data_IF_505222369586
#
_entry.id   IF_505222369586
#
_cell.length_a   1.000
_cell.length_b   1.000
_cell.length_c   1.000
_cell.angle_alpha   90.00
_cell.angle_beta   90.00
_cell.angle_gamma   90.00
#
_symmetry.space_group_name_H-M   'P 1'
#
loop_
_entity.id
_entity.type
_entity.pdbx_description
1 polymer ?
#
# COMPACT_ATOMS: atom_id res chain seq x y z
N UNK A 1 2.12 -17.18 -15.97
CA UNK A 1 1.70 -15.30 -16.43
C UNK A 1 0.50 -15.53 -16.15
N UNK A 2 0.19 -14.64 -15.61
CA UNK A 2 -0.74 -14.08 -14.91
C UNK A 2 -1.53 -13.04 -15.28
N UNK A 3 -3.01 -13.23 -16.26
CA UNK A 3 -4.06 -12.42 -17.22
C UNK A 3 -4.40 -11.12 -16.37
N UNK A 4 -4.33 -9.62 -16.72
CA UNK A 4 -4.94 -8.47 -16.32
C UNK A 4 -6.20 -8.60 -16.81
N UNK A 5 -7.36 -8.60 -16.21
CA UNK A 5 -9.10 -8.80 -16.79
C UNK A 5 -9.56 -7.03 -16.55
N UNK A 6 -8.80 -6.33 -15.58
CA UNK A 6 -9.40 -4.98 -15.82
C UNK A 6 -8.17 -3.95 -15.26
N UNK A 7 -8.06 -2.78 -16.13
CA UNK A 7 -7.30 -1.67 -15.48
C UNK A 7 -8.45 -0.28 -14.85
N UNK A 8 -8.05 0.26 -14.23
CA UNK A 8 -8.91 1.31 -13.62
C UNK A 8 -8.15 2.52 -13.06
N UNK A 9 -8.05 3.89 -13.53
CA UNK A 9 -6.96 5.18 -13.23
C UNK A 9 -8.18 5.48 -11.78
N UNK A 10 -7.91 5.32 -10.87
CA UNK A 10 -8.49 5.87 -9.79
C UNK A 10 -8.09 7.57 -8.85
N UNK A 11 -6.84 7.73 -8.92
CA UNK A 11 -5.84 9.36 -9.39
C UNK A 11 -4.96 9.41 -10.47
N UNK A 12 -4.60 10.41 -10.00
CA UNK A 12 -3.33 10.95 -11.14
C UNK A 12 -2.03 9.87 -10.62
N UNK A 13 -1.35 9.22 -11.33
CA UNK A 13 -0.14 8.12 -11.15
C UNK A 13 -1.00 7.11 -10.27
N UNK A 14 -2.37 7.04 -9.87
CA UNK A 14 -2.65 5.74 -8.52
C UNK A 14 -3.76 4.57 -10.04
N UNK A 15 -3.26 3.36 -10.07
CA UNK A 15 -3.98 2.28 -10.78
C UNK A 15 -4.34 1.50 -10.22
N UNK A 16 -5.73 0.81 -10.19
CA UNK A 16 -6.38 -0.35 -9.90
C UNK A 16 -6.41 -1.26 -11.36
N UNK A 17 -5.59 -2.49 -10.84
CA UNK A 17 -5.79 -3.65 -11.42
C UNK A 17 -6.32 -5.17 -11.06
N UNK A 18 -7.38 -5.83 -11.76
CA UNK A 18 -7.76 -6.78 -11.03
C UNK A 18 -7.30 -7.89 -12.19
N UNK A 19 -6.24 -8.87 -11.56
CA UNK A 19 -5.32 -10.05 -11.86
C UNK A 19 -6.26 -11.22 -11.92
N UNK A 20 -5.65 -12.49 -12.56
CA UNK A 20 -6.68 -13.61 -12.53
C UNK A 20 -5.21 -14.57 -11.95
N UNK A 21 -5.50 -14.77 -10.59
CA UNK A 21 -4.57 -15.79 -9.46
C UNK A 21 -5.38 -16.52 -8.64
N UNK A 22 -5.68 -17.71 -9.37
CA UNK A 22 -6.60 -18.14 -8.80
C UNK A 22 -6.59 -18.62 -6.89
N UNK A 23 -4.71 -19.31 -7.32
CA UNK A 23 -3.68 -19.88 -6.38
C UNK A 23 -4.17 -18.67 -4.93
N UNK A 24 -3.54 -17.49 -5.36
CA UNK A 24 -3.38 -16.51 -4.05
C UNK A 24 -4.75 -16.23 -3.88
N UNK A 25 -5.62 -15.78 -4.65
CA UNK A 25 -7.36 -15.50 -3.96
C UNK A 25 -8.04 -16.83 -3.37
N UNK A 26 -7.63 -17.47 -3.46
CA UNK A 26 -8.38 -18.90 -2.18
C UNK A 26 -7.07 -18.58 -1.01
N UNK A 27 -6.09 -18.39 -0.76
CA UNK A 27 -5.46 -18.49 0.88
C UNK A 27 -5.39 -16.74 0.49
N UNK A 28 -5.97 -15.83 0.11
CA UNK A 28 -5.84 -14.56 0.71
C UNK A 28 -6.28 -14.09 1.84
N UNK A 29 -5.87 -13.46 2.58
CA UNK A 29 -6.61 -12.60 4.35
C UNK A 29 -5.58 -11.57 3.87
N UNK A 30 -6.45 -10.86 4.88
CA UNK A 30 -6.20 -9.02 5.21
C UNK A 30 -4.85 -8.91 5.79
N UNK A 31 -4.00 -8.23 5.47
CA UNK A 31 -3.08 -7.92 5.35
C UNK A 31 -1.66 -8.98 4.60
N UNK A 32 -2.29 -9.46 3.58
CA UNK A 32 -1.39 -9.97 2.56
C UNK A 32 -0.73 -9.34 1.79
N UNK A 33 0.63 -9.83 1.11
CA UNK A 33 0.75 -8.74 -0.22
C UNK A 33 1.35 -10.02 -0.91
N UNK A 34 1.67 -9.73 -2.25
CA UNK A 34 2.27 -10.75 -3.77
C UNK A 34 3.59 -9.59 -3.57
N UNK A 35 4.45 -10.38 -4.19
CA UNK A 35 5.69 -10.36 -4.97
C UNK A 35 5.36 -10.04 -6.21
N UNK A 36 5.38 -9.01 -7.43
CA UNK A 36 4.78 -9.34 -8.65
C UNK A 36 6.39 -8.76 -9.70
N UNK A 37 6.24 -9.28 -10.93
CA UNK A 37 7.51 -8.99 -11.80
C UNK A 37 6.65 -8.72 -13.02
N UNK A 38 6.75 -7.68 -13.62
CA UNK A 38 5.62 -7.67 -14.90
C UNK A 38 6.40 -8.16 -16.36
N UNK A 39 7.44 -8.16 -16.63
CA UNK A 39 8.43 -9.13 -17.53
C UNK A 39 9.39 -9.48 -17.23
N UNK A 40 10.30 -10.37 -17.70
CA UNK A 40 11.90 -10.55 -17.59
C UNK A 40 12.77 -9.61 -17.52
N UNK A 41 12.77 -8.04 -17.53
CA UNK A 41 13.19 -7.04 -17.33
C UNK A 41 13.09 -6.71 -16.35
N UNK A 42 11.50 -7.22 -15.59
CA UNK A 42 11.32 -6.44 -14.22
C UNK A 42 11.54 -6.63 -13.60
N UNK A 43 11.81 -6.12 -12.42
CA UNK A 43 12.24 -6.04 -10.92
C UNK A 43 11.29 -6.50 -10.64
N UNK A 44 11.21 -7.11 -8.87
CA UNK A 44 10.49 -7.74 -8.28
C UNK A 44 9.86 -6.49 -7.35
N UNK A 45 8.49 -5.99 -6.77
CA UNK A 45 8.06 -5.58 -6.10
C UNK A 45 6.74 -6.40 -4.72
N UNK A 46 7.19 -5.47 -3.91
CA UNK A 46 5.94 -6.11 -3.16
C UNK A 46 4.63 -5.04 -3.38
N UNK A 47 3.21 -5.73 -3.35
CA UNK A 47 1.83 -4.88 -3.97
C UNK A 47 0.71 -5.56 -2.91
N UNK A 48 0.38 -5.06 -1.81
CA UNK A 48 -0.45 -5.37 -1.36
C UNK A 48 -1.78 -5.78 -2.07
N UNK A 49 -2.40 -7.18 -1.79
CA UNK A 49 -3.28 -7.73 -1.84
C UNK A 49 -5.04 -7.04 -1.34
N UNK A 50 -5.87 -5.94 -1.68
CA UNK A 50 -6.93 -5.17 -1.80
C UNK A 50 -7.83 -5.79 -1.48
N UNK A 51 -8.17 -6.67 -2.50
CA UNK A 51 -9.50 -7.84 -2.32
C UNK A 51 -9.20 -8.96 -3.21
N UNK A 52 -9.93 -10.26 -2.92
CA UNK A 52 -9.86 -11.24 -3.86
C UNK A 52 -10.82 -11.72 -3.73
N UNK A 53 -11.29 -12.29 -5.08
CA UNK A 53 -12.55 -13.38 -5.11
C UNK A 53 -12.26 -14.03 -5.70
N UNK A 54 -11.65 -15.59 -4.53
CA UNK A 54 -11.77 -17.16 -4.49
C UNK A 54 -12.48 -17.76 -5.66
N UNK A 55 -13.96 -17.51 -6.08
CA UNK A 55 -14.72 -17.99 -7.20
C UNK A 55 -14.35 -17.54 -8.35
N UNK A 56 -14.21 -16.53 -8.73
CA UNK A 56 -13.20 -16.19 -10.05
C UNK A 56 -12.16 -16.02 -10.11
N UNK A 57 -11.29 -16.36 -9.14
CA UNK A 57 -9.86 -17.04 -8.88
C UNK A 57 -9.29 -15.10 -9.33
N UNK A 58 -9.57 -14.16 -8.95
CA UNK A 58 -9.04 -12.78 -8.90
C UNK A 58 -8.55 -11.74 -7.95
N UNK A 59 -7.58 -11.48 -8.00
CA UNK A 59 -7.15 -10.66 -6.94
C UNK A 59 -7.50 -9.04 -7.70
N UNK A 60 -7.27 -8.11 -6.61
CA UNK A 60 -7.39 -6.67 -6.67
C UNK A 60 -6.03 -6.26 -5.98
N UNK A 61 -5.37 -5.55 -7.29
CA UNK A 61 -4.08 -4.55 -6.47
C UNK A 61 -4.11 -3.08 -7.10
N UNK A 62 -3.72 -2.43 -6.13
CA UNK A 62 -3.59 -0.59 -6.21
C UNK A 62 -2.17 -0.25 -6.08
N UNK A 63 -1.90 0.05 -7.26
CA UNK A 63 -0.20 0.89 -7.51
C UNK A 63 0.07 2.47 -8.06
N UNK A 64 0.82 3.13 -6.95
CA UNK A 64 1.58 4.26 -7.19
C UNK A 64 2.71 4.16 -7.88
N UNK A 65 2.25 4.90 -9.48
CA UNK A 65 3.40 5.42 -10.60
C UNK A 65 4.90 6.08 -9.54
N UNK A 66 5.36 5.48 -9.15
CA UNK A 66 6.75 6.14 -8.41
C UNK A 66 8.06 5.77 -9.41
N UNK A 67 8.34 4.74 -9.04
CA UNK A 67 9.64 4.23 -10.10
C UNK A 67 9.72 3.60 -11.26
N UNK A 68 10.70 3.38 -11.63
CA UNK A 68 10.22 2.26 -13.17
C UNK A 68 9.78 1.06 -13.19
N UNK A 69 9.32 0.41 -12.37
CA UNK A 69 8.61 -0.81 -12.55
C UNK A 69 7.42 -0.61 -12.19
N UNK A 70 6.88 0.28 -11.35
CA UNK A 70 5.67 0.66 -11.17
C UNK A 70 4.81 1.46 -12.19
N UNK A 71 5.92 2.12 -13.10
CA UNK A 71 5.65 2.81 -14.48
C UNK A 71 5.40 1.77 -15.54
N UNK A 72 6.13 0.94 -15.70
CA UNK A 72 5.82 -0.23 -16.36
C UNK A 72 4.94 -1.34 -16.46
N UNK A 73 4.30 -1.49 -15.16
CA UNK A 73 2.94 -2.04 -14.48
C UNK A 73 1.94 -1.05 -15.28
N UNK A 74 1.95 0.61 -14.87
CA UNK A 74 0.82 1.18 -15.31
C UNK A 74 0.87 1.47 -16.92
N UNK A 75 1.81 0.81 -17.76
CA UNK A 75 1.21 1.09 -18.93
C UNK A 75 1.18 -0.83 -19.59
N UNK A 76 0.63 -1.52 -18.64
CA UNK A 76 0.45 -2.49 -18.90
C UNK A 76 -1.49 -2.24 -19.41
N UNK A 77 -2.51 -2.64 -20.19
CA UNK A 77 -3.38 -2.92 -20.15
C UNK A 77 -4.54 -4.14 -20.33
N UNK A 78 -5.74 -4.32 -20.18
CA UNK A 78 -6.49 -5.48 -20.22
C UNK A 78 -5.93 -6.18 -21.54
N UNK A 79 -6.02 -7.51 -20.70
CA UNK A 79 -5.35 -8.97 -21.74
C UNK A 79 -3.83 -8.78 -21.72
N UNK A 80 -3.31 -7.86 -20.91
CA UNK A 80 -1.70 -8.31 -20.82
C UNK A 80 -1.50 -9.26 -19.60
N UNK A 81 -0.31 -9.97 -19.61
CA UNK A 81 0.18 -10.71 -18.71
C UNK A 81 1.31 -10.17 -17.60
N UNK A 82 1.49 -10.04 -16.78
CA UNK A 82 2.11 -9.96 -15.73
C UNK A 82 2.87 -11.53 -15.49
N UNK A 83 4.44 -11.66 -15.68
CA UNK A 83 5.20 -12.69 -15.96
C UNK A 83 4.95 -13.21 -14.58
N UNK A 84 5.07 -12.76 -13.06
CA UNK A 84 5.48 -13.61 -12.21
C UNK A 84 4.06 -12.89 -10.81
N UNK A 85 3.39 -13.46 -10.29
CA UNK A 85 2.64 -13.31 -8.82
C UNK A 85 2.91 -14.24 -8.00
N UNK A 86 3.75 -14.04 -6.84
CA UNK A 86 3.93 -14.46 -5.85
C UNK A 86 3.39 -14.57 -4.54
N UNK A 87 2.47 -15.24 -4.04
CA UNK A 87 1.72 -15.19 -3.16
C UNK A 87 0.65 -16.05 -2.96
N UNK A 88 -0.23 -15.80 -1.56
CA UNK A 88 -0.14 -14.65 -0.57
C UNK A 88 1.07 -14.87 0.32
N UNK A 89 1.93 -13.67 0.73
CA UNK A 89 2.67 -13.30 1.47
C UNK A 89 2.24 -12.42 2.60
N UNK A 90 3.92 -12.50 3.32
CA UNK A 90 3.70 -12.12 4.48
C UNK A 90 2.32 -12.87 5.71
N UNK A 91 2.53 -12.45 6.91
CA UNK A 91 1.80 -13.05 8.25
C UNK A 91 0.22 -12.28 7.76
N UNK A 92 -0.96 -12.39 7.80
CA UNK A 92 -2.26 -11.79 7.84
C UNK A 92 -2.35 -11.10 8.83
N UNK A 93 -2.47 -10.00 9.07
CA UNK A 93 -3.40 -9.30 10.22
C UNK A 93 -4.01 -10.45 11.21
N UNK A 94 -4.02 -9.86 12.24
CA UNK A 94 -4.88 -10.62 13.65
C UNK A 94 -6.03 -9.74 13.86
N UNK A 95 -6.87 -9.99 13.44
CA UNK A 95 -8.25 -9.44 13.42
C UNK A 95 -9.09 -10.02 15.00
N UNK A 96 -9.08 -9.13 15.55
CA UNK A 96 -9.97 -9.09 17.04
C UNK A 96 -10.78 -7.97 17.19
N UNK A 97 -11.73 -8.27 17.93
CA UNK A 97 -12.99 -7.54 18.42
C UNK A 97 -12.32 -6.79 19.37
N UNK A 98 -11.60 -5.59 19.52
CA UNK A 98 -11.04 -4.65 20.54
C UNK A 98 -11.92 -3.73 21.12
N UNK A 99 -13.48 -3.71 20.24
CA UNK A 99 -14.09 -2.57 20.31
C UNK A 99 -14.20 -1.32 19.58
N UNK A 100 -13.68 -0.31 19.69
CA UNK A 100 -13.40 0.86 18.68
C UNK A 100 -11.96 1.09 18.24
N UNK A 101 -11.57 0.52 17.17
CA UNK A 101 -10.41 0.67 16.22
C UNK A 101 -10.53 1.94 15.27
N UNK A 102 -9.16 2.79 15.13
CA UNK A 102 -9.30 3.63 14.11
C UNK A 102 -8.27 2.85 12.80
N UNK A 103 -8.45 2.88 12.19
CA UNK A 103 -7.90 2.61 10.94
C UNK A 103 -7.31 4.31 9.48
N UNK A 104 -6.12 4.26 9.97
CA UNK A 104 -5.61 5.47 8.81
C UNK A 104 -4.64 4.77 7.86
N UNK A 105 -5.04 5.66 6.59
CA UNK A 105 -4.26 5.11 5.20
C UNK A 105 -3.53 6.53 4.93
N UNK A 106 -2.76 6.66 4.41
CA UNK A 106 -1.90 7.61 4.21
C UNK A 106 -1.30 7.53 2.31
N UNK A 107 -2.25 8.35 1.72
CA UNK A 107 -2.10 8.19 0.27
C UNK A 107 -2.47 6.63 -0.36
N UNK A 108 -1.22 6.02 -1.14
CA UNK A 108 -1.67 4.43 -1.82
C UNK A 108 -1.82 3.60 -0.32
N UNK A 109 -1.53 4.07 0.82
CA UNK A 109 -1.03 3.18 2.17
C UNK A 109 -2.78 2.85 2.15
N UNK A 110 -3.98 3.93 2.18
CA UNK A 110 -5.57 3.97 2.14
C UNK A 110 -5.78 2.48 0.97
N UNK A 111 -5.20 2.12 0.17
CA UNK A 111 -5.58 0.92 -0.47
C UNK A 111 -5.32 -0.59 0.62
N UNK A 112 -3.83 -0.39 1.25
CA UNK A 112 -3.57 -1.22 1.85
C UNK A 112 -4.14 -1.24 3.64
N UNK A 113 -4.58 -0.35 3.79
CA UNK A 113 -5.88 0.09 4.70
C UNK A 113 -7.22 -0.73 4.90
N UNK A 114 -7.65 -0.79 3.50
CA UNK A 114 -9.04 -1.30 3.18
C UNK A 114 -9.55 -2.99 3.56
N UNK A 115 -8.47 -3.55 3.50
CA UNK A 115 -8.70 -5.15 3.51
C UNK A 115 -8.89 -5.73 5.02
N UNK A 116 -7.95 -4.71 5.95
CA UNK A 116 -7.88 -4.45 7.06
C UNK A 116 -9.05 -4.03 7.63
N UNK A 117 -9.22 -3.14 7.50
CA UNK A 117 -11.11 -1.92 8.18
C UNK A 117 -11.78 -3.19 7.89
N UNK A 118 -12.04 -3.20 6.24
CA UNK A 118 -13.09 -4.52 6.33
C UNK A 118 -13.58 -5.50 7.11
N UNK A 119 -11.72 -6.45 7.37
CA UNK A 119 -12.14 -7.01 8.28
C UNK A 119 -12.02 -7.25 9.92
N UNK A 120 -11.74 -6.14 10.07
CA UNK A 120 -12.03 -5.59 11.62
C UNK A 120 -13.72 -4.98 11.79
N UNK A 121 -14.36 -4.75 10.67
CA UNK A 121 -15.69 -3.99 11.29
C UNK A 121 -16.02 -5.55 10.74
N UNK A 122 -16.56 -6.28 10.20
CA UNK A 122 -16.29 -8.09 10.29
C UNK A 122 -16.74 -8.58 11.41
N UNK A 123 -15.27 -8.09 12.25
CA UNK A 123 -15.05 -8.55 13.58
C UNK A 123 -15.69 -7.97 14.55
N UNK A 124 -16.89 -7.49 14.09
CA UNK A 124 -17.87 -6.46 15.03
C UNK A 124 -17.06 -5.53 15.96
N UNK A 125 -15.99 -4.94 15.48
CA UNK A 125 -15.63 -3.49 16.19
C UNK A 125 -16.49 -2.60 15.68
N UNK A 126 -16.09 -1.23 16.44
CA UNK A 126 -16.64 0.38 15.68
C UNK A 126 -15.05 1.15 14.81
N UNK A 127 -15.70 0.90 13.55
CA UNK A 127 -14.58 1.26 12.71
C UNK A 127 -15.04 2.97 12.47
N UNK A 128 -13.39 3.28 12.60
CA UNK A 128 -13.01 4.92 12.65
C UNK A 128 -12.34 4.63 11.48
N UNK A 129 -12.60 5.69 10.05
CA UNK A 129 -11.28 5.46 9.33
C UNK A 129 -10.72 7.10 8.88
N UNK A 130 -9.54 7.31 9.19
CA UNK A 130 -8.97 8.57 8.84
C UNK A 130 -8.13 8.38 7.36
N UNK A 131 -8.46 8.73 6.35
CA UNK A 131 -7.61 8.83 5.05
C UNK A 131 -7.02 10.23 4.70
N UNK A 132 -5.42 10.02 5.06
CA UNK A 132 -4.46 11.20 4.34
C UNK A 132 -4.00 11.88 2.72
N UNK A 133 -4.29 12.61 2.45
CA UNK A 133 -3.79 12.92 1.16
C UNK A 133 -3.12 14.33 1.12
N UNK A 134 -2.18 14.17 0.24
CA UNK A 134 -1.34 15.79 -0.02
C UNK A 134 -2.87 16.67 -0.82
N UNK A 135 -3.75 16.29 -1.61
CA UNK A 135 -4.64 17.10 -2.23
C UNK A 135 -6.00 16.33 -2.46
N UNK A 136 -7.06 16.93 -2.70
CA UNK A 136 -7.99 16.18 -2.71
C UNK A 136 -8.66 14.84 -4.14
N UNK A 137 -7.63 15.47 -5.20
CA UNK A 137 -7.63 14.42 -6.57
C UNK A 137 -6.62 12.55 -6.24
N UNK A 138 -5.83 13.05 -4.87
CA UNK A 138 -5.20 11.90 -4.74
C UNK A 138 -6.22 10.91 -3.38
N UNK A 139 -6.89 11.25 -2.97
CA UNK A 139 -8.05 10.80 -1.99
C UNK A 139 -8.52 9.43 -3.05
N UNK A 140 -7.95 8.06 -2.65
CA UNK A 140 -8.59 7.10 -3.14
C UNK A 140 -9.86 6.42 -1.96
N UNK A 141 -10.47 5.31 -2.51
CA UNK A 141 -11.43 4.38 -1.80
C UNK A 141 -12.52 5.35 -0.76
N UNK A 142 -12.52 6.55 -0.84
CA UNK A 142 -13.36 7.03 -0.27
C UNK A 142 -14.61 6.34 -0.23
N UNK A 143 -15.55 6.25 -1.25
CA UNK A 143 -16.59 5.42 -1.43
C UNK A 143 -16.58 3.99 -0.48
N UNK A 144 -15.85 3.14 -0.86
CA UNK A 144 -15.93 1.84 0.19
C UNK A 144 -15.19 2.01 1.44
N UNK A 145 -14.62 2.67 1.66
CA UNK A 145 -14.23 3.01 3.04
C UNK A 145 -15.17 3.88 3.67
N UNK A 146 -16.07 4.89 3.35
CA UNK A 146 -17.42 5.54 4.17
C UNK A 146 -18.24 4.24 4.48
N UNK A 147 -18.46 3.04 3.28
CA UNK A 147 -19.61 2.21 3.60
C UNK A 147 -19.38 1.44 4.43
N UNK A 148 -18.55 0.73 4.98
CA UNK A 148 -18.06 0.29 6.26
C UNK A 148 -17.36 0.85 7.02
N UNK A 149 -17.35 2.16 7.19
CA UNK A 149 -16.85 2.84 8.72
C UNK A 149 -18.13 3.61 9.48
N UNK A 150 -18.33 3.17 10.41
CA UNK A 150 -19.14 4.25 11.92
C UNK A 150 -18.85 5.66 11.52
N UNK A 151 -17.19 6.40 11.35
CA UNK A 151 -16.96 7.14 11.23
C UNK A 151 -15.96 7.32 10.35
N UNK A 152 -16.23 8.55 9.26
CA UNK A 152 -15.54 8.18 8.18
C UNK A 152 -14.37 10.41 8.26
N UNK A 153 -13.00 10.38 8.20
CA UNK A 153 -12.83 11.24 8.18
C UNK A 153 -11.77 11.57 7.19
N UNK A 154 -11.20 12.71 6.59
CA UNK A 154 -10.20 13.09 5.16
C UNK A 154 -9.51 13.89 6.13
N UNK A 155 -8.53 13.90 5.86
CA UNK A 155 -7.09 15.12 6.04
C UNK A 155 -7.01 15.44 4.62
N UNK A 156 -5.97 16.59 4.49
CA UNK A 156 -5.44 17.08 2.57
C UNK A 156 -4.70 18.33 3.41
N UNK A 157 -3.55 17.85 3.39
CA UNK A 157 -2.01 19.20 3.42
C UNK A 157 -2.14 20.31 3.30
N UNK A 158 -2.83 20.27 2.10
CA UNK A 158 -3.03 21.82 1.35
C UNK A 158 -5.00 22.32 1.93
N UNK A 159 -5.48 21.21 2.46
CA UNK A 159 -6.80 22.02 3.03
C UNK A 159 -7.58 21.86 1.35
N UNK A 160 -7.80 21.07 0.55
CA UNK A 160 -8.65 21.25 -0.40
C UNK A 160 -9.96 20.29 -0.40
N UNK A 161 -9.66 19.92 0.58
CA UNK A 161 -10.60 18.57 1.38
C UNK A 161 -10.31 18.45 2.35
N UNK A 162 -11.75 18.21 2.48
CA UNK A 162 -11.76 17.57 4.40
C UNK A 162 -11.06 18.22 5.62
N UNK A 163 -10.63 17.88 6.51
CA UNK A 163 -9.95 18.86 7.11
C UNK A 163 -8.54 18.65 6.75
N UNK A 164 -8.15 20.38 6.58
CA UNK A 164 -6.44 20.89 6.05
C UNK A 164 -5.96 20.17 7.74
N UNK A 165 -4.72 19.46 7.47
CA UNK A 165 -3.66 19.13 8.40
C UNK A 165 -3.49 17.69 8.01
N UNK A 166 -2.97 17.00 9.45
CA UNK A 166 -1.95 15.58 8.87
C UNK A 166 -3.09 14.95 9.75
N UNK A 167 -3.01 13.35 9.50
CA UNK A 167 -4.16 12.61 9.89
C UNK A 167 -3.71 12.22 11.93
N UNK A 168 -2.61 12.91 12.03
CA UNK A 168 -2.26 12.69 13.43
C UNK A 168 -3.33 13.69 14.09
N UNK A 169 -3.87 15.19 13.93
CA UNK A 169 -4.68 15.93 14.05
C UNK A 169 -6.27 15.84 14.10
N UNK A 170 -6.59 15.12 13.11
CA UNK A 170 -7.91 13.93 12.67
C UNK A 170 -7.44 12.53 13.81
N UNK A 171 -6.82 12.08 14.36
CA UNK A 171 -6.53 11.48 15.46
C UNK A 171 -6.91 12.35 17.24
N UNK A 172 -5.98 13.41 17.02
CA UNK A 172 -6.49 13.95 18.03
C UNK A 172 -7.48 14.17 18.61
N UNK A 173 -8.30 15.28 17.58
CA UNK A 173 -9.56 15.50 17.64
C UNK A 173 -10.90 14.18 18.10
N UNK A 174 -10.04 13.22 17.50
CA UNK A 174 -11.14 11.55 17.62
C UNK A 174 -10.81 11.68 19.09
N UNK A 175 -9.97 10.85 19.53
CA UNK A 175 -9.71 10.55 20.95
C UNK A 175 -9.64 11.78 22.32
N UNK A 176 -10.24 13.32 21.91
CA UNK A 176 -10.68 14.33 22.69
C UNK A 176 -12.15 13.83 22.73
N UNK A 177 -12.74 13.44 21.58
CA UNK A 177 -14.27 13.56 21.76
C UNK A 177 -14.39 12.07 22.36
N UNK A 178 -13.75 10.84 21.66
CA UNK A 178 -13.64 9.51 22.69
C UNK A 178 -12.66 8.98 22.60
N UNK A 179 -12.58 8.35 24.39
CA UNK A 179 -11.70 7.55 24.45
C UNK A 179 -11.59 6.38 24.65
N UNK A 180 -12.55 6.00 23.89
CA UNK A 180 -12.90 4.43 23.90
C UNK A 180 -11.73 3.53 22.62
N UNK A 181 -11.17 4.33 22.01
CA UNK A 181 -10.22 3.59 21.11
C UNK A 181 -9.46 2.77 22.12
N UNK A 182 -9.32 1.44 21.13
CA UNK A 182 -8.27 0.24 22.10
C UNK A 182 -6.98 0.26 20.87
N UNK A 183 -7.01 0.17 19.68
CA UNK A 183 -6.65 0.05 18.53
C UNK A 183 -6.26 1.42 17.27
N UNK A 184 -4.91 1.31 17.12
CA UNK A 184 -4.82 1.59 15.79
C UNK A 184 -4.27 1.15 14.79
N UNK A 185 -4.16 1.31 13.53
CA UNK A 185 -3.72 0.87 12.33
C UNK A 185 -3.57 1.73 11.60
N UNK A 186 -2.17 2.07 11.44
CA UNK A 186 -1.44 3.24 10.53
C UNK A 186 -0.59 3.17 9.58
N UNK A 187 -0.86 3.05 7.93
CA UNK A 187 -0.46 2.14 6.37
C UNK A 187 -0.27 3.79 5.84
N UNK A 188 1.05 3.96 5.42
CA UNK A 188 1.20 4.63 4.38
C UNK A 188 2.39 5.27 4.61
N UNK A 189 3.04 6.48 4.38
CA UNK A 189 4.18 6.60 3.77
C UNK A 189 5.18 6.54 5.23
N UNK A 190 6.52 6.58 5.72
CA UNK A 190 7.17 5.61 6.84
C UNK A 190 7.28 7.21 8.24
N UNK A 191 6.65 8.40 7.50
CA UNK A 191 6.86 9.20 8.26
C UNK A 191 5.52 9.56 8.80
N UNK A 192 4.82 9.50 7.98
CA UNK A 192 3.30 9.21 8.67
C UNK A 192 3.19 8.01 9.94
N UNK A 193 3.65 6.78 9.68
CA UNK A 193 3.61 5.65 10.70
C UNK A 193 4.71 6.28 11.83
N UNK A 194 5.22 6.66 11.82
CA UNK A 194 6.50 7.50 12.83
C UNK A 194 5.80 8.55 13.59
N UNK A 195 5.29 9.15 13.02
CA UNK A 195 4.15 10.38 13.61
C UNK A 195 3.00 10.00 14.21
N UNK A 196 2.25 8.83 13.62
CA UNK A 196 1.52 8.31 14.12
C UNK A 196 1.47 7.34 15.89
N UNK A 197 2.59 6.70 15.68
CA UNK A 197 3.34 6.03 16.69
C UNK A 197 3.72 6.63 17.80
N UNK A 198 4.46 7.78 17.53
CA UNK A 198 5.12 8.53 18.54
C UNK A 198 4.10 9.58 18.91
N UNK A 199 2.77 9.76 18.28
CA UNK A 199 1.54 10.15 19.03
C UNK A 199 1.04 9.81 20.05
N UNK A 200 0.88 8.33 19.85
CA UNK A 200 -0.04 6.92 20.32
C UNK A 200 0.98 6.51 21.27
N UNK A 201 2.63 6.20 21.56
CA UNK A 201 3.45 6.10 22.73
C UNK A 201 2.44 6.37 24.00
N UNK A 202 2.80 7.81 23.97
CA UNK A 202 2.29 8.47 25.68
C UNK A 202 1.24 7.94 26.22
N UNK A 203 0.29 7.71 25.27
CA UNK A 203 -0.93 7.00 25.56
C UNK A 203 -1.07 5.76 25.87
N UNK A 204 -0.06 5.12 25.53
CA UNK A 204 -0.44 3.55 25.63
C UNK A 204 -1.19 3.26 24.92
N UNK A 205 -1.54 3.70 23.59
CA UNK A 205 -2.67 3.36 22.73
C UNK A 205 -1.66 2.37 21.73
N UNK A 206 -2.31 0.80 21.64
CA UNK A 206 -2.33 -0.05 20.83
C UNK A 206 -1.85 0.61 19.51
N UNK A 207 -0.61 0.44 18.47
CA UNK A 207 -0.43 0.98 17.52
C UNK A 207 -0.07 0.03 16.15
N UNK A 208 -0.34 -0.41 15.11
CA UNK A 208 0.19 -1.44 14.46
C UNK A 208 0.25 -0.30 12.89
N UNK A 209 1.25 -0.68 12.32
CA UNK A 209 2.06 -0.40 11.15
C UNK A 209 2.28 -1.35 10.25
N UNK A 210 2.11 -1.16 8.86
CA UNK A 210 2.36 -1.77 7.90
C UNK A 210 3.78 -1.67 7.03
N UNK A 211 4.66 -2.49 7.77
CA UNK A 211 6.47 -2.00 7.25
C UNK A 211 6.31 -1.97 5.45
N UNK A 212 7.22 -1.22 4.95
CA UNK A 212 7.25 -1.09 3.24
C UNK A 212 8.68 -0.91 3.32
N UNK A 213 9.52 -1.73 3.71
CA UNK A 213 11.05 -2.01 3.26
C UNK A 213 11.46 -2.63 1.76
N UNK A 214 12.30 -2.38 1.45
CA UNK A 214 12.68 -3.42 0.35
C UNK A 214 12.71 -4.63 0.19
N UNK A 215 11.71 -5.32 -1.03
CA UNK A 215 11.87 -6.41 -0.67
C UNK A 215 11.97 -7.42 -2.00
N UNK A 216 12.41 -8.16 -1.75
CA UNK A 216 12.93 -8.49 -3.21
C UNK A 216 12.44 -10.37 -3.63
N UNK A 217 12.04 -11.65 -2.93
CA UNK A 217 11.66 -12.26 -2.99
C UNK A 217 10.75 -12.91 -2.00
N UNK A 218 10.30 -12.37 -0.82
CA UNK A 218 9.66 -12.19 -0.10
C UNK A 218 9.22 -13.88 0.51
N UNK A 219 10.50 -14.21 0.74
CA UNK A 219 10.55 -15.58 1.28
C UNK A 219 11.21 -15.49 2.19
N UNK A 220 12.13 -14.46 3.17
CA UNK A 220 12.80 -14.53 4.15
C UNK A 220 13.71 -14.82 3.90
N UNK A 221 14.78 -15.14 2.88
CA UNK A 221 16.07 -15.81 2.90
C UNK A 221 16.84 -14.86 2.10
N UNK A 222 16.73 -13.61 1.13
CA UNK A 222 17.86 -12.67 0.91
C UNK A 222 18.17 -11.78 1.99
N UNK A 223 16.93 -11.34 2.70
CA UNK A 223 17.37 -10.29 4.11
C UNK A 223 16.97 -8.68 3.50
N UNK A 224 17.00 -8.48 2.63
CA UNK A 224 16.66 -7.31 1.84
C UNK A 224 15.26 -6.34 2.74
N UNK A 225 14.33 -6.85 3.00
CA UNK A 225 13.04 -6.84 3.70
C UNK A 225 13.67 -6.49 5.63
N UNK A 226 14.80 -6.49 6.04
CA UNK A 226 15.34 -6.56 7.72
C UNK A 226 14.46 -5.22 8.00
N UNK A 227 13.99 -5.45 9.44
CA UNK A 227 14.06 -4.07 10.04
C UNK A 227 14.42 -4.24 11.74
N UNK A 228 14.74 -3.53 12.70
CA UNK A 228 14.72 -3.30 13.74
C UNK A 228 13.64 -3.62 14.20
N UNK A 229 12.72 -4.21 15.08
CA UNK A 229 11.78 -4.04 16.38
C UNK A 229 12.64 -4.05 17.49
N UNK A 230 11.81 -3.59 18.27
CA UNK A 230 12.44 -3.38 19.60
C UNK A 230 14.31 -3.59 19.66
N UNK A 231 14.70 -4.76 20.39
CA UNK A 231 15.93 -5.75 20.02
C UNK A 231 16.68 -5.90 19.44
N UNK A 232 15.51 -6.72 18.17
CA UNK A 232 15.68 -7.76 17.43
C UNK A 232 15.47 -7.30 15.73
N UNK A 233 16.30 -8.40 14.95
CA UNK A 233 16.24 -7.68 13.38
C UNK A 233 14.99 -9.19 13.42
N UNK A 234 14.21 -8.61 12.33
CA UNK A 234 13.02 -9.19 11.97
C UNK A 234 13.03 -8.84 10.16
N UNK A 235 12.37 -10.05 9.56
CA UNK A 235 11.78 -9.92 7.98
C UNK A 235 10.46 -9.51 7.48
N UNK A 236 10.11 -8.02 7.65
CA UNK A 236 8.62 -7.55 7.24
C UNK A 236 8.28 -8.54 6.15
N UNK A 237 9.03 -9.21 5.29
CA UNK A 237 8.22 -10.84 4.21
C UNK A 237 7.93 -11.74 5.02
N UNK A 238 8.12 -12.03 6.18
CA UNK A 238 7.83 -13.37 6.87
C UNK A 238 7.46 -13.03 8.19
N UNK A 239 7.90 -12.08 9.29
CA UNK A 239 7.73 -11.72 10.03
C UNK A 239 6.57 -10.83 10.32
N UNK A 240 6.28 -10.00 9.02
CA UNK A 240 5.23 -8.73 9.01
C UNK A 240 4.43 -9.02 7.94
N UNK A 241 3.98 -8.02 7.37
CA UNK A 241 4.36 -6.97 7.28
C UNK A 241 4.34 -6.09 8.29
N UNK A 242 3.11 -6.44 9.33
CA UNK A 242 2.24 -5.31 10.44
C UNK A 242 3.57 -5.42 11.62
N UNK A 243 3.51 -4.60 12.23
CA UNK A 243 4.35 -4.39 13.83
C UNK A 243 4.15 -3.88 14.57
N UNK A 244 4.33 -3.63 15.97
CA UNK A 244 3.61 -2.91 17.06
C UNK A 244 4.91 -1.51 16.82
N UNK A 245 3.85 -0.48 16.31
CA UNK A 245 4.64 1.17 15.93
C UNK A 245 5.41 1.46 17.03
N UNK A 246 5.48 1.29 18.36
CA UNK A 246 6.37 1.69 19.18
C UNK A 246 7.44 1.00 19.10
N UNK A 247 7.75 0.06 18.36
CA UNK A 247 8.98 -0.94 18.83
C UNK A 247 9.67 -0.72 17.64
N UNK A 248 9.22 0.12 16.51
CA UNK A 248 10.04 -0.15 14.99
C UNK A 248 10.82 0.90 15.28
N UNK A 249 12.13 0.85 14.90
CA UNK A 249 12.97 1.69 14.16
C UNK A 249 13.01 2.32 13.11
N UNK A 250 12.26 3.25 12.92
CA UNK A 250 11.72 4.42 11.71
C UNK A 250 13.20 4.82 11.34
N UNK A 251 14.19 5.57 11.93
CA UNK A 251 14.85 6.25 11.52
C UNK A 251 15.96 4.99 10.66
N UNK A 252 16.62 3.71 11.03
CA UNK A 252 16.53 2.73 10.18
C UNK A 252 15.95 2.28 8.82
N UNK A 253 14.81 2.10 9.31
CA UNK A 253 13.96 1.95 7.77
C UNK A 253 14.50 2.94 7.00
N UNK A 254 13.88 4.25 7.19
CA UNK A 254 14.19 5.31 6.69
C UNK A 254 15.96 5.27 5.84
N UNK A 255 16.57 5.62 6.36
CA UNK A 255 17.85 4.97 6.19
C UNK A 255 18.31 4.07 5.02
N UNK A 256 17.46 2.69 5.16
CA UNK A 256 17.33 1.40 4.26
C UNK A 256 16.96 1.72 2.97
N UNK A 257 15.47 2.28 2.96
CA UNK A 257 14.64 2.73 2.27
C UNK A 257 15.63 3.74 0.55
N UNK A 258 16.12 4.53 1.37
CA UNK A 258 16.95 5.45 0.38
C UNK A 258 18.59 5.05 0.24
N UNK A 259 18.80 4.05 0.22
CA UNK A 259 19.57 3.53 0.06
C UNK A 259 20.10 3.52 -1.34
N UNK A 260 19.59 2.72 -2.68
CA UNK A 260 19.08 2.86 -4.26
C UNK A 260 18.07 4.32 -4.96
N UNK A 261 18.11 5.22 -3.97
CA UNK A 261 17.15 6.32 -4.27
C UNK A 261 17.57 6.78 -5.80
N UNK A 262 19.11 7.23 -6.02
CA UNK A 262 20.01 7.28 -7.32
C UNK A 262 19.92 6.61 -8.04
N UNK A 263 20.18 5.32 -7.94
CA UNK A 263 20.18 4.38 -8.95
C UNK A 263 18.73 3.79 -9.15
N UNK A 264 17.91 4.01 -8.91
CA UNK A 264 16.45 4.21 -9.23
C UNK A 264 15.85 5.46 -9.79
N UNK A 265 16.27 6.88 -9.61
CA UNK A 265 16.33 7.59 -10.43
C UNK A 265 16.83 7.41 -11.80
N UNK A 266 17.98 7.56 -12.04
CA UNK A 266 18.98 7.34 -12.95
C UNK A 266 18.05 5.59 -14.08
N UNK A 267 17.68 5.09 -13.11
CA UNK A 267 16.58 3.77 -14.10
C UNK A 267 15.76 4.44 -14.35
N UNK A 268 14.61 4.74 -13.70
CA UNK A 268 13.84 5.53 -14.46
C UNK A 268 13.97 6.56 -15.23
N UNK A 269 14.74 7.61 -15.20
CA UNK A 269 15.10 8.40 -16.22
C UNK A 269 15.54 7.70 -17.91
N UNK A 270 16.54 6.84 -17.67
CA UNK A 270 16.72 5.68 -19.09
C UNK A 270 15.50 5.29 -19.56
N UNK A 271 15.07 4.32 -18.58
CA UNK A 271 13.21 4.02 -19.09
C UNK A 271 12.29 5.41 -19.82
N UNK A 272 12.50 6.38 -19.14
CA UNK A 272 11.58 7.62 -20.03
C UNK A 272 12.22 8.02 -21.21
N UNK A 273 13.23 7.82 -21.16
CA UNK A 273 14.36 8.46 -22.96
C UNK A 273 13.60 6.92 -23.86
N UNK A 274 13.75 5.85 -23.11
CA UNK A 274 13.51 4.68 -23.97
C UNK A 274 11.96 4.92 -24.75
N UNK A 275 11.27 5.10 -23.98
CA UNK A 275 9.72 5.08 -24.01
C UNK A 275 9.75 6.34 -24.96
N UNK A 276 10.27 7.64 -24.65
CA UNK A 276 10.10 8.58 -25.71
C UNK A 276 10.57 8.24 -27.00
N UNK A 277 11.97 7.53 -27.16
CA UNK A 277 12.47 7.18 -28.50
C UNK A 277 11.27 5.69 -29.38
N UNK A 278 10.68 5.27 -28.82
CA UNK A 278 9.45 4.11 -29.15
C UNK A 278 8.91 4.89 -29.89
N UNK A 279 8.17 5.88 -28.56
CA UNK A 279 7.01 6.99 -29.66
C UNK A 279 7.13 7.67 -30.86
N UNK A 280 8.61 8.41 -30.78
CA UNK A 280 8.78 8.99 -31.98
C UNK A 280 8.75 7.98 -32.96
N UNK A 281 9.35 6.92 -32.86
CA UNK A 281 9.33 5.79 -34.00
C UNK A 281 8.47 5.23 -34.58
N UNK A 282 7.33 5.01 -33.76
CA UNK A 282 6.12 5.03 -34.19
C UNK A 282 5.43 5.99 -34.44
N UNK A 283 5.43 7.12 -34.33
CA UNK A 283 4.63 8.25 -34.88
C UNK A 283 4.72 8.36 -36.62
N UNK A 284 6.50 8.22 -36.49
CA UNK A 284 7.01 8.31 -37.45
C UNK A 284 6.74 7.28 -39.04
N UNK A 285 6.60 6.10 -38.58
CA UNK A 285 6.35 5.33 -39.18
C UNK A 285 4.39 5.27 -39.50
N UNK A 286 3.69 5.73 -38.79
CA UNK A 286 2.31 6.38 -39.27
C UNK A 286 2.72 7.36 -40.09
N UNK A 287 3.12 8.30 -40.09
CA UNK A 287 3.45 9.45 -40.84
C UNK A 287 3.95 8.98 -42.42
N UNK A 288 4.81 7.64 -42.41
CA UNK A 288 5.47 7.36 -43.39
C UNK A 288 4.58 6.69 -44.24
N UNK A 289 3.40 6.28 -43.71
CA UNK A 289 2.57 5.12 -44.00
C UNK A 289 0.90 6.24 -44.28
N UNK A 290 0.80 6.98 -43.83
CA UNK A 290 -0.10 8.28 -44.65
C UNK A 290 0.18 8.63 -45.81
#
# INVERSE_FOLDING_TARGET
>A
MYEILSKETLAQSITKFVVRAPYVARKHKAGNFIILRVNDHGERIPLTIVDSDPKEGTITIIAQTIGKTTKLLSLQEKGDFLLDVAGPLGNPTPIHNYGTVVCIGGGVGTAEVYPIATALKNAGNKLITIVGARTKELVILEKELREISDEFNVTTDDGSYGMKGLVTNALDNYLKKDGSVKAVYAIGPIIMMKAVSEFTRPIGLSTFVSLNPIMMDGTGMCGACRVSIGKETKFACVDGPEFDGHQVDFEELMTRNRSYMDLEKVSLEAFDQELAGHRCKAEAKEAANA
#
